data_IF_598429474952
#
_entry.id   IF_598429474952
#
_cell.length_a   1.000
_cell.length_b   1.000
_cell.length_c   1.000
_cell.angle_alpha   90.00
_cell.angle_beta   90.00
_cell.angle_gamma   90.00
#
_symmetry.space_group_name_H-M   'P 1'
#
loop_
_entity.id
_entity.type
_entity.pdbx_description
1 polymer ?
#
# COMPACT_ATOMS: atom_id res chain seq x y z
N UNK A 1 26.41 1.77 3.95
CA UNK A 1 25.78 0.61 3.82
C UNK A 1 24.32 0.52 4.46
N UNK A 2 24.47 0.66 5.73
CA UNK A 2 23.19 0.58 6.90
C UNK A 2 22.14 1.51 6.77
N UNK A 3 22.95 2.75 6.60
CA UNK A 3 21.45 3.78 6.91
C UNK A 3 20.75 3.64 5.58
N UNK A 4 21.00 3.23 4.18
CA UNK A 4 20.53 2.86 3.12
C UNK A 4 19.76 2.27 3.30
N UNK A 5 19.73 1.18 3.70
CA UNK A 5 19.14 -0.02 3.90
C UNK A 5 17.74 0.61 4.59
N UNK A 6 17.88 1.09 6.05
CA UNK A 6 16.52 1.75 7.02
C UNK A 6 16.06 2.75 6.29
N UNK A 7 16.90 3.29 5.08
CA UNK A 7 16.04 4.42 4.67
C UNK A 7 14.92 4.16 3.69
N UNK A 8 15.34 3.15 2.70
CA UNK A 8 14.69 2.38 2.09
C UNK A 8 13.48 1.71 2.56
N UNK A 9 13.65 0.83 3.82
CA UNK A 9 12.83 0.13 4.31
C UNK A 9 11.78 0.92 4.86
N UNK A 10 11.89 1.96 5.54
CA UNK A 10 11.39 3.14 5.75
C UNK A 10 9.95 3.65 4.52
N UNK A 11 11.02 3.83 3.56
CA UNK A 11 9.91 5.07 2.34
C UNK A 11 9.06 3.73 2.16
N UNK A 12 9.88 2.51 2.38
CA UNK A 12 8.61 1.15 1.64
C UNK A 12 7.94 0.90 2.67
N UNK A 13 7.65 1.19 3.73
CA UNK A 13 6.72 0.66 4.93
C UNK A 13 5.81 0.38 4.45
N UNK A 14 4.59 -0.63 4.73
CA UNK A 14 3.55 -0.86 4.34
C UNK A 14 2.47 0.55 4.97
N UNK A 15 2.88 1.16 6.25
CA UNK A 15 2.38 2.66 6.27
C UNK A 15 2.02 3.56 5.75
N UNK A 16 2.95 3.34 4.50
CA UNK A 16 2.59 5.15 3.60
C UNK A 16 2.26 4.67 2.37
N UNK A 17 1.46 3.02 2.11
CA UNK A 17 1.22 3.01 0.89
C UNK A 17 -0.32 3.54 0.78
N UNK A 18 -1.26 3.68 1.27
CA UNK A 18 -2.61 4.33 1.49
C UNK A 18 -2.07 6.04 1.00
N UNK A 19 -1.07 6.51 1.71
CA UNK A 19 -0.78 7.82 1.19
C UNK A 19 -0.32 8.01 -0.04
N UNK A 20 0.40 7.29 -0.43
CA UNK A 20 1.12 7.19 -1.81
C UNK A 20 0.18 7.07 -2.95
N UNK A 21 -0.22 6.44 -2.87
CA UNK A 21 -2.11 5.98 -3.49
C UNK A 21 -2.70 7.14 -4.11
N UNK A 22 -3.18 7.99 -2.80
CA UNK A 22 -4.07 8.67 -2.78
C UNK A 22 -3.57 10.07 -3.27
N UNK A 23 -2.21 10.23 -3.32
CA UNK A 23 -0.97 11.20 -3.57
C UNK A 23 -1.52 11.19 -5.01
N UNK A 24 -1.11 10.20 -5.34
CA UNK A 24 -1.03 9.52 -7.12
C UNK A 24 -2.65 10.18 -8.00
N UNK A 25 -3.57 9.59 -7.04
CA UNK A 25 -5.19 10.16 -7.50
C UNK A 25 -4.97 11.61 -7.84
N UNK A 26 -4.74 12.42 -6.28
CA UNK A 26 -5.06 13.72 -5.81
C UNK A 26 -3.91 14.58 -6.62
N UNK A 27 -3.49 13.92 -7.26
CA UNK A 27 -2.30 14.93 -8.12
C UNK A 27 -2.21 14.75 -9.40
N UNK A 28 -2.50 13.98 -10.17
CA UNK A 28 -3.27 13.53 -11.66
C UNK A 28 -4.12 13.29 -12.02
N UNK A 29 -5.19 12.95 -11.49
CA UNK A 29 -6.48 12.67 -11.80
C UNK A 29 -7.35 14.07 -11.73
N UNK A 30 -8.36 14.32 -12.60
CA UNK A 30 -9.28 15.09 -11.97
C UNK A 30 -10.13 14.92 -11.05
N UNK A 31 -10.31 15.35 -10.01
CA UNK A 31 -11.31 15.43 -9.04
C UNK A 31 -12.18 16.65 -8.69
N UNK A 32 -13.77 16.28 -9.05
CA UNK A 32 -14.75 17.31 -8.76
C UNK A 32 -14.79 17.44 -7.01
N UNK A 33 -13.91 18.01 -6.61
CA UNK A 33 -14.03 18.13 -5.31
C UNK A 33 -13.60 19.78 -4.22
N UNK A 34 -14.06 20.33 -3.53
CA UNK A 34 -13.71 21.18 -3.48
C UNK A 34 -12.06 20.90 -2.09
N UNK A 35 -11.34 22.04 -2.56
CA UNK A 35 -9.97 22.01 -1.54
C UNK A 35 -10.34 21.80 -0.14
N UNK A 36 -11.00 22.16 0.54
CA UNK A 36 -11.08 21.94 1.94
C UNK A 36 -11.80 19.96 2.15
N UNK A 37 -12.50 20.00 0.96
CA UNK A 37 -12.92 18.14 1.44
C UNK A 37 -11.52 17.20 1.13
N UNK A 38 -10.88 17.74 0.17
CA UNK A 38 -9.36 17.23 -0.11
C UNK A 38 -8.52 17.47 0.99
N UNK A 39 -8.03 18.58 1.49
CA UNK A 39 -7.62 18.84 2.65
C UNK A 39 -7.84 18.14 3.82
N UNK A 40 -9.51 17.88 4.32
CA UNK A 40 -9.97 17.46 5.19
C UNK A 40 -9.36 15.62 4.93
N UNK A 41 -9.88 15.31 4.01
CA UNK A 41 -9.41 13.68 3.59
C UNK A 41 -7.88 13.65 3.72
N UNK A 42 -7.08 14.59 3.20
CA UNK A 42 -5.89 14.28 3.37
C UNK A 42 -5.20 14.09 4.80
N UNK A 43 -6.08 14.80 5.57
CA UNK A 43 -5.43 15.50 6.79
C UNK A 43 -6.35 13.99 7.78
N UNK A 44 -7.29 13.38 7.33
CA UNK A 44 -7.92 12.29 8.30
C UNK A 44 -7.00 10.55 7.45
N UNK A 45 -6.55 10.73 6.08
CA UNK A 45 -5.65 9.57 5.87
C UNK A 45 -4.79 9.59 6.56
N UNK A 46 -3.67 10.93 6.61
CA UNK A 46 -2.66 10.95 7.63
C UNK A 46 -2.76 10.35 9.26
N UNK A 47 -3.80 10.46 9.47
CA UNK A 47 -4.19 10.61 10.66
C UNK A 47 -4.23 9.01 11.30
N UNK A 48 -5.33 8.42 10.21
CA UNK A 48 -5.95 6.93 10.37
C UNK A 48 -4.69 6.03 10.00
N UNK A 49 -3.93 6.34 8.88
CA UNK A 49 -3.43 5.10 8.44
C UNK A 49 -1.33 5.67 8.52
N UNK A 50 -1.19 6.33 9.59
CA UNK A 50 0.54 6.84 9.84
C UNK A 50 0.13 7.19 11.22
N UNK A 51 -0.12 8.27 11.95
CA UNK A 51 -0.34 8.67 12.92
C UNK A 51 -0.82 7.12 14.38
N UNK A 52 -2.08 7.24 13.56
CA UNK A 52 -2.71 5.85 14.43
C UNK A 52 -1.48 4.60 14.40
N UNK A 53 -0.91 3.80 13.51
CA UNK A 53 -0.45 2.80 13.42
C UNK A 53 1.11 2.95 14.17
N UNK A 54 1.12 4.45 13.85
CA UNK A 54 2.95 4.45 14.56
C UNK A 54 2.66 4.47 15.88
N UNK A 55 1.65 5.42 16.82
CA UNK A 55 1.16 5.26 17.82
C UNK A 55 1.21 3.76 18.38
N UNK A 56 1.02 2.88 17.64
CA UNK A 56 0.61 1.66 18.18
C UNK A 56 1.72 0.93 18.25
N UNK A 57 2.77 0.92 17.10
CA UNK A 57 4.16 0.69 16.99
C UNK A 57 4.71 0.87 18.15
N UNK A 58 4.43 2.20 18.64
CA UNK A 58 5.39 2.66 19.71
C UNK A 58 4.85 2.49 20.87
N UNK A 59 3.56 2.11 20.92
CA UNK A 59 2.99 1.36 22.26
C UNK A 59 3.22 0.02 22.76
N UNK A 60 3.61 -0.44 21.60
CA UNK A 60 4.37 -2.40 21.66
C UNK A 60 5.35 -2.59 22.02
N UNK A 61 6.39 -1.20 21.19
CA UNK A 61 7.87 -1.36 21.59
C UNK A 61 7.93 -0.99 23.02
N UNK A 62 7.35 -0.01 23.89
CA UNK A 62 7.47 0.14 25.00
C UNK A 62 7.55 -0.97 25.65
N UNK A 63 6.36 -1.61 25.54
CA UNK A 63 5.85 -2.94 26.19
C UNK A 63 6.71 -4.20 25.99
N UNK A 64 7.69 -3.67 25.39
CA UNK A 64 8.67 -5.35 24.38
C UNK A 64 8.20 -6.22 23.68
N UNK A 65 6.83 -5.17 23.41
CA UNK A 65 6.58 -6.86 22.41
C UNK A 65 6.76 -6.94 20.99
N UNK A 66 7.60 -5.80 20.49
CA UNK A 66 8.11 -5.77 19.34
C UNK A 66 9.24 -5.52 19.75
N UNK A 67 10.40 -6.00 19.29
CA UNK A 67 12.13 -5.36 19.80
C UNK A 67 12.57 -4.38 18.62
N UNK A 68 11.95 -4.65 17.35
CA UNK A 68 12.51 -3.84 16.03
C UNK A 68 11.20 -3.57 15.08
N UNK A 69 10.53 -2.44 15.18
CA UNK A 69 9.57 -1.96 13.97
C UNK A 69 9.80 -2.45 12.78
N UNK A 70 10.89 -2.56 12.11
CA UNK A 70 11.10 -2.94 10.55
C UNK A 70 11.11 -4.08 10.30
N UNK A 71 11.34 -5.13 11.47
CA UNK A 71 11.98 -6.22 11.63
C UNK A 71 10.82 -7.34 12.19
N UNK A 72 9.86 -7.23 11.28
CA UNK A 72 8.69 -7.78 12.63
C UNK A 72 8.11 -9.51 12.38
N UNK A 73 8.39 -10.68 13.59
CA UNK A 73 8.71 -12.01 13.23
C UNK A 73 7.46 -12.16 12.68
N UNK A 74 7.27 -13.66 11.88
CA UNK A 74 6.18 -14.11 11.33
C UNK A 74 4.80 -14.31 12.30
N UNK A 75 5.48 -14.91 13.51
CA UNK A 75 4.39 -14.89 14.28
C UNK A 75 3.45 -13.99 14.47
N UNK A 76 4.31 -12.56 14.76
CA UNK A 76 3.73 -11.49 15.09
C UNK A 76 2.88 -10.72 13.98
N UNK A 77 3.53 -10.86 12.90
CA UNK A 77 3.06 -10.08 11.82
C UNK A 77 1.80 -10.59 11.11
N UNK A 78 1.26 -11.61 11.54
CA UNK A 78 -0.68 -12.40 11.56
C UNK A 78 -1.58 -11.08 12.15
N UNK A 79 -1.07 -10.80 13.60
CA UNK A 79 -1.78 -9.91 14.63
C UNK A 79 -1.67 -8.79 14.18
N UNK A 80 -0.66 -8.27 13.51
CA UNK A 80 -0.38 -6.70 13.34
C UNK A 80 -1.06 -6.44 11.49
N UNK A 81 -0.89 -7.77 10.75
CA UNK A 81 -2.04 -7.15 9.60
C UNK A 81 -3.15 -7.61 9.99
N UNK A 82 -4.35 -8.19 10.70
CA UNK A 82 -5.45 -8.08 11.45
C UNK A 82 -5.80 -6.30 11.14
N UNK A 83 -4.51 -6.01 12.40
CA UNK A 83 -4.99 -4.46 12.65
C UNK A 83 -5.12 -3.74 10.98
N UNK A 84 -4.08 -3.74 10.59
CA UNK A 84 -3.88 -3.09 9.46
C UNK A 84 -4.86 -3.18 8.27
N UNK A 85 -5.74 -4.42 7.86
CA UNK A 85 -6.75 -4.79 7.71
C UNK A 85 -8.26 -3.68 7.60
N UNK A 86 -7.63 -3.96 9.65
CA UNK A 86 -9.24 -3.25 9.89
C UNK A 86 -9.05 -1.58 9.47
N UNK A 87 -8.09 -1.00 9.85
CA UNK A 87 -7.40 0.37 9.39
C UNK A 87 -8.51 0.60 7.90
N UNK A 88 -7.56 -0.47 7.21
CA UNK A 88 -7.79 -0.29 5.77
C UNK A 88 -9.19 0.04 5.02
N UNK A 89 -10.27 -1.54 5.86
CA UNK A 89 -11.53 -1.66 5.14
C UNK A 89 -11.76 0.16 6.12
N UNK A 90 -11.88 0.56 7.33
CA UNK A 90 -12.36 1.59 7.70
C UNK A 90 -12.01 2.69 6.94
N UNK A 91 -10.42 3.13 6.36
CA UNK A 91 -10.29 4.06 5.59
C UNK A 91 -11.34 4.11 4.10
N UNK A 92 -11.04 2.92 3.65
CA UNK A 92 -12.02 2.67 2.46
C UNK A 92 -13.47 3.31 2.92
N UNK A 93 -14.21 2.63 3.64
CA UNK A 93 -15.86 3.01 3.73
C UNK A 93 -15.93 4.65 4.28
N UNK A 94 -15.35 4.69 5.60
CA UNK A 94 -15.27 5.86 5.98
C UNK A 94 -14.88 7.53 5.57
N UNK A 95 -13.54 7.21 4.87
CA UNK A 95 -12.62 8.35 4.84
C UNK A 95 -12.65 8.60 3.41
N UNK A 96 -12.58 7.54 2.64
CA UNK A 96 -12.64 7.87 0.67
C UNK A 96 -13.76 6.84 0.60
N UNK A 97 -15.29 7.05 0.48
CA UNK A 97 -16.53 6.38 0.11
C UNK A 97 -16.03 6.81 -1.35
N UNK A 98 -16.92 6.12 -1.87
CA UNK A 98 -16.76 4.74 -3.20
C UNK A 98 -17.54 6.14 -4.06
N UNK A 99 -18.65 7.05 -3.76
CA UNK A 99 -19.61 8.18 -4.33
C UNK A 99 -18.64 9.20 -4.60
N UNK A 100 -17.85 9.57 -3.58
CA UNK A 100 -16.62 10.76 -3.39
C UNK A 100 -15.05 10.43 -4.17
N UNK A 101 -14.79 9.96 -3.89
CA UNK A 101 -13.16 9.00 -4.29
C UNK A 101 -13.66 7.35 -4.52
N UNK A 102 -13.57 7.15 -5.79
CA UNK A 102 -14.01 6.07 -6.61
C UNK A 102 -12.20 5.30 -6.98
N UNK A 103 -11.53 6.31 -7.46
CA UNK A 103 -10.39 5.28 -7.73
C UNK A 103 -9.24 4.90 -6.16
N UNK A 104 -9.35 6.07 -5.00
CA UNK A 104 -8.68 6.06 -3.75
C UNK A 104 -9.53 4.51 -2.82
N UNK A 105 -10.62 4.80 -3.24
CA UNK A 105 -11.21 3.61 -2.32
C UNK A 105 -11.14 2.06 -3.03
N UNK A 106 -11.02 1.71 -4.52
CA UNK A 106 -10.75 1.06 -4.94
C UNK A 106 -8.97 0.36 -4.85
N UNK A 107 -7.98 1.43 -4.56
CA UNK A 107 -6.84 1.42 -4.56
C UNK A 107 -6.64 0.59 -3.18
N UNK A 108 -7.09 1.13 -2.27
CA UNK A 108 -7.61 0.94 -0.63
C UNK A 108 -8.07 -0.77 -0.79
N UNK A 109 -9.33 -0.87 -1.21
CA UNK A 109 -9.45 -2.23 -1.37
C UNK A 109 -8.72 -3.16 -1.62
N UNK A 110 -7.96 -2.79 -3.04
CA UNK A 110 -7.07 -3.73 -3.71
C UNK A 110 -5.98 -4.22 -2.96
N UNK A 111 -5.19 -2.92 -1.93
CA UNK A 111 -4.70 -3.49 -1.05
C UNK A 111 -5.25 -3.68 0.48
N UNK A 112 -6.12 -3.81 0.56
CA UNK A 112 -6.82 -4.96 1.40
C UNK A 112 -6.58 -6.21 1.01
N UNK A 113 -7.25 -6.51 -0.20
CA UNK A 113 -7.24 -8.21 -0.58
C UNK A 113 -5.87 -8.23 -0.90
N UNK A 114 -5.08 -7.77 -1.24
CA UNK A 114 -3.76 -7.96 -1.18
C UNK A 114 -2.89 -8.51 0.23
N UNK A 115 -3.40 -7.74 1.21
CA UNK A 115 -3.33 -8.34 2.61
C UNK A 115 -4.18 -9.53 3.24
N UNK A 116 -5.42 -9.55 2.40
CA UNK A 116 -5.57 -11.23 3.12
C UNK A 116 -5.11 -12.12 2.12
N UNK A 117 -4.77 -11.65 0.84
CA UNK A 117 -4.03 -12.57 0.41
C UNK A 117 -2.74 -13.17 1.12
N UNK A 118 -2.00 -12.10 1.59
CA UNK A 118 -0.84 -12.27 2.60
C UNK A 118 -1.35 -12.95 3.96
N UNK A 119 -2.31 -12.80 4.29
CA UNK A 119 -2.91 -13.56 5.66
C UNK A 119 -3.33 -15.10 5.38
N UNK A 120 -3.57 -15.20 4.23
CA UNK A 120 -3.75 -16.61 3.72
C UNK A 120 -3.02 -17.84 3.37
N UNK A 121 -1.58 -17.03 2.97
CA UNK A 121 -0.74 -17.84 2.68
C UNK A 121 0.56 -17.99 4.23
N UNK A 122 0.23 -16.82 4.71
CA UNK A 122 0.78 -16.92 6.07
C UNK A 122 0.37 -18.19 7.34
N UNK A 123 -1.04 -18.57 7.19
CA UNK A 123 -1.73 -19.91 7.60
C UNK A 123 -0.89 -21.40 7.05
N UNK A 124 -0.52 -21.01 5.71
CA UNK A 124 0.13 -22.29 4.80
C UNK A 124 1.71 -22.67 5.25
N UNK A 125 2.23 -21.52 6.36
CA UNK A 125 3.73 -21.22 6.75
C UNK A 125 4.40 -20.56 5.64
N UNK A 126 3.94 -19.92 4.41
CA UNK A 126 4.71 -19.73 3.44
C UNK A 126 4.52 -17.98 3.49
N UNK A 127 6.09 -18.01 4.05
CA UNK A 127 6.22 -16.16 3.94
C UNK A 127 6.14 -15.47 3.11
N UNK A 128 5.92 -13.95 3.51
CA UNK A 128 5.63 -13.03 2.45
C UNK A 128 6.34 -11.37 3.02
N UNK A 129 5.82 -10.73 2.27
CA UNK A 129 6.60 -9.52 2.79
C UNK A 129 5.57 -8.32 2.35
N UNK A 130 5.24 -7.51 3.28
CA UNK A 130 4.72 -6.44 3.31
C UNK A 130 4.95 -5.34 2.59
N UNK A 131 6.16 -4.97 2.41
CA UNK A 131 6.75 -3.96 1.84
C UNK A 131 6.39 -4.20 -0.02
N UNK A 132 7.20 -5.30 0.00
CA UNK A 132 7.14 -5.91 -1.37
C UNK A 132 6.13 -5.64 -2.11
N UNK A 133 4.83 -6.61 -1.44
CA UNK A 133 2.95 -6.04 -1.65
C UNK A 133 2.86 -5.06 -1.85
N UNK A 134 2.96 -3.83 -0.96
CA UNK A 134 2.85 -2.93 -1.33
C UNK A 134 2.88 -2.04 -2.30
N UNK A 135 4.41 -2.41 -2.67
CA UNK A 135 4.85 -1.51 -4.34
C UNK A 135 4.31 -2.10 -5.17
N UNK A 136 4.61 -3.52 -4.87
CA UNK A 136 3.49 -4.33 -6.30
C UNK A 136 2.25 -3.52 -6.55
N UNK A 137 1.22 -3.60 -5.55
CA UNK A 137 -0.13 -2.89 -5.53
C UNK A 137 0.08 -1.46 -6.37
N UNK A 138 0.86 -0.53 -5.42
CA UNK A 138 1.47 0.97 -5.78
C UNK A 138 1.95 1.36 -7.85
N UNK A 139 2.96 -0.04 -7.83
CA UNK A 139 3.53 0.41 -9.49
C UNK A 139 1.95 -0.17 -9.98
N UNK A 140 1.57 -1.10 -9.80
CA UNK A 140 0.29 -1.49 -10.77
C UNK A 140 -0.76 -0.48 -10.80
N UNK A 141 -0.92 0.26 -9.59
CA UNK A 141 -2.31 0.98 -9.66
C UNK A 141 -1.38 2.36 -10.26
N UNK A 142 -0.26 2.57 -10.27
CA UNK A 142 0.04 3.98 -11.27
C UNK A 142 -0.10 3.79 -12.66
N UNK A 143 0.13 2.20 -12.82
CA UNK A 143 0.63 2.23 -14.26
C UNK A 143 -0.98 2.17 -15.41
N UNK A 144 -2.02 1.46 -14.26
CA UNK A 144 -3.37 1.54 -14.26
C UNK A 144 -3.90 2.71 -14.71
N UNK A 145 -3.86 4.25 -13.82
CA UNK A 145 -4.53 5.30 -13.60
C UNK A 145 -3.55 5.86 -15.24
N UNK A 146 -2.26 6.14 -15.13
CA UNK A 146 -1.82 6.43 -16.29
C UNK A 146 -2.82 5.81 -17.96
N UNK A 147 -2.88 4.23 -17.76
CA UNK A 147 -3.68 3.73 -19.28
C UNK A 147 -5.01 4.41 -19.15
N UNK A 148 -5.74 4.51 -18.03
CA UNK A 148 -7.26 5.14 -17.91
C UNK A 148 -7.24 6.30 -18.16
N UNK A 149 -6.71 7.02 -17.92
CA UNK A 149 -6.71 8.75 -18.06
C UNK A 149 -5.56 9.14 -19.06
N UNK A 150 -4.73 8.32 -20.02
CA UNK A 150 -4.35 9.17 -20.83
C UNK A 150 -3.39 9.58 -20.41
N UNK A 151 -2.96 9.68 -18.70
CA UNK A 151 -1.83 10.70 -18.50
C UNK A 151 -0.53 9.91 -18.69
N UNK A 152 0.24 11.29 -19.03
CA UNK A 152 1.89 10.84 -18.75
C UNK A 152 2.36 10.52 -17.51
N UNK A 153 2.98 9.35 -17.03
CA UNK A 153 3.24 9.21 -15.45
C UNK A 153 4.87 7.99 -16.04
N UNK A 154 5.21 8.21 -16.65
CA UNK A 154 6.49 7.17 -17.12
C UNK A 154 7.38 7.71 -16.29
N UNK A 155 7.51 8.90 -15.77
CA UNK A 155 8.61 9.29 -14.94
C UNK A 155 8.21 9.05 -13.23
N UNK A 156 7.27 8.40 -13.12
CA UNK A 156 6.20 8.35 -12.06
C UNK A 156 6.86 6.57 -11.95
N UNK A 157 6.26 6.12 -13.28
CA UNK A 157 6.10 4.47 -12.53
C UNK A 157 7.73 3.97 -12.79
N UNK A 158 8.46 4.59 -13.78
CA UNK A 158 9.79 4.55 -13.90
C UNK A 158 10.65 4.78 -12.38
N UNK A 159 10.53 5.59 -11.74
CA UNK A 159 10.92 5.71 -10.25
C UNK A 159 10.07 4.53 -9.45
N UNK A 160 8.87 4.42 -9.30
CA UNK A 160 8.15 3.27 -8.26
C UNK A 160 9.36 1.91 -8.96
N UNK A 161 8.93 1.07 -9.96
CA UNK A 161 10.23 0.47 -10.36
C UNK A 161 11.37 0.50 -9.80
N UNK A 162 11.78 1.23 -10.11
CA UNK A 162 13.27 1.38 -9.66
C UNK A 162 13.18 1.16 -8.00
N UNK A 163 12.58 2.07 -6.83
CA UNK A 163 12.40 1.97 -6.04
C UNK A 163 11.87 0.28 -5.21
N UNK A 164 10.92 -0.12 -6.12
CA UNK A 164 11.07 -1.40 -6.14
C UNK A 164 11.52 -2.38 -6.13
N UNK A 165 13.19 -2.52 -7.22
CA UNK A 165 13.65 -2.92 -6.71
C UNK A 165 14.76 -2.90 -6.19
N UNK A 166 15.33 -1.83 -5.51
CA UNK A 166 15.68 -1.50 -4.17
C UNK A 166 15.00 -2.13 -3.02
N UNK A 167 13.80 -1.94 -2.94
CA UNK A 167 13.06 -2.72 -1.85
C UNK A 167 13.18 -4.11 -1.79
N UNK A 168 13.31 -4.76 -3.08
CA UNK A 168 13.60 -6.49 -2.87
C UNK A 168 15.05 -6.39 -2.50
N UNK A 169 16.11 -5.80 -2.78
CA UNK A 169 17.32 -5.98 -3.00
C UNK A 169 17.22 -5.56 -1.14
N UNK A 170 17.31 -4.91 -0.60
CA UNK A 170 17.07 -4.48 0.57
C UNK A 170 16.05 -5.63 1.54
N UNK A 171 14.89 -5.98 1.47
CA UNK A 171 14.65 -6.86 2.06
C UNK A 171 14.84 -8.32 2.09
N UNK A 172 15.47 -8.70 0.58
CA UNK A 172 16.01 -9.98 0.80
C UNK A 172 17.73 -9.63 2.12
N UNK A 173 18.24 -8.71 1.92
CA UNK A 173 19.56 -8.52 2.61
C UNK A 173 19.17 -8.52 4.07
N UNK A 174 17.53 -7.42 4.46
CA UNK A 174 17.62 -7.92 6.01
C UNK A 174 16.72 -8.76 6.46
N UNK A 175 15.66 -9.32 5.98
CA UNK A 175 15.01 -10.37 6.15
C UNK A 175 15.52 -12.19 5.89
N UNK A 176 17.23 -12.02 4.91
CA UNK A 176 17.28 -12.95 4.67
C UNK A 176 16.46 -14.31 3.68
N UNK A 177 14.92 -13.66 3.13
CA UNK A 177 14.19 -13.98 2.80
C UNK A 177 14.91 -14.39 1.03
N UNK A 178 13.78 -15.77 0.48
CA UNK A 178 14.46 -16.03 -0.73
C UNK A 178 13.52 -14.99 -2.08
N UNK A 179 14.26 -14.75 -3.15
CA UNK A 179 13.83 -14.04 -3.80
C UNK A 179 12.25 -14.13 -4.44
N UNK A 180 12.56 -15.42 -4.42
CA UNK A 180 11.10 -16.01 -4.98
C UNK A 180 10.12 -15.62 -3.79
N UNK A 181 10.13 -15.49 -2.72
CA UNK A 181 9.17 -15.07 -1.48
C UNK A 181 9.03 -13.50 -1.79
N UNK A 182 9.83 -12.62 -1.88
CA UNK A 182 9.66 -11.56 -2.02
C UNK A 182 8.76 -10.91 -3.10
N UNK A 183 9.49 -11.92 -4.36
CA UNK A 183 8.69 -11.42 -5.80
C UNK A 183 7.04 -11.89 -5.77
N UNK A 184 6.95 -13.45 -4.77
CA UNK A 184 5.15 -13.68 -5.26
C UNK A 184 4.55 -12.93 -4.13
N UNK A 185 5.21 -12.24 -3.02
CA UNK A 185 4.86 -11.15 -2.21
C UNK A 185 3.94 -9.89 -3.22
N UNK A 186 5.20 -9.43 -4.19
CA UNK A 186 4.89 -8.22 -5.07
C UNK A 186 3.86 -8.20 -6.10
N UNK A 187 4.13 -9.42 -6.36
CA UNK A 187 2.42 -10.19 -7.78
C UNK A 187 1.52 -10.15 -6.65
N UNK A 188 1.32 -10.61 -5.10
CA UNK A 188 0.41 -10.69 -4.37
C UNK A 188 -0.51 -8.93 -4.65
N UNK A 189 0.42 -8.26 -4.45
CA UNK A 189 -0.27 -6.80 -4.00
C UNK A 189 -0.61 -6.30 -5.51
N UNK A 190 0.17 -6.52 -6.36
CA UNK A 190 0.23 -6.06 -8.20
C UNK A 190 -1.26 -6.65 -8.70
N UNK A 191 -1.79 -8.41 -8.53
CA UNK A 191 -3.05 -8.81 -9.49
C UNK A 191 -4.00 -8.37 -8.60
N UNK A 192 -4.39 -8.06 -7.19
CA UNK A 192 -5.74 -7.19 -7.10
C UNK A 192 -6.19 -5.74 -7.42
N UNK A 193 -4.92 -5.16 -7.90
CA UNK A 193 -5.18 -4.12 -8.79
C UNK A 193 -5.26 -3.96 -10.06
N UNK A 194 -5.09 -5.21 -10.43
CA UNK A 194 -4.77 -5.29 -12.21
C UNK A 194 -6.66 -5.73 -12.41
N UNK A 195 -7.54 -6.40 -11.70
CA UNK A 195 -8.92 -6.41 -11.61
C UNK A 195 -9.59 -4.67 -11.54
N UNK A 196 -8.97 -3.88 -11.15
CA UNK A 196 -9.57 -2.53 -11.01
C UNK A 196 -10.28 -1.99 -12.54
N UNK A 197 -9.86 -2.21 -13.71
CA UNK A 197 -10.53 -1.75 -14.63
C UNK A 197 -11.42 -2.36 -15.07
N UNK A 198 -11.85 -3.61 -14.94
CA UNK A 198 -12.69 -4.57 -14.88
C UNK A 198 -13.89 -4.16 -14.48
N UNK A 199 -13.82 -3.93 -12.90
CA UNK A 199 -14.79 -3.54 -11.99
C UNK A 199 -15.18 -2.04 -12.41
N UNK A 200 -14.35 -0.86 -13.14
CA UNK A 200 -14.51 0.44 -13.10
C UNK A 200 -15.14 0.45 -14.84
N UNK A 201 -15.00 -0.62 -16.00
CA UNK A 201 -15.82 -0.47 -16.77
C UNK A 201 -17.14 0.01 -17.05
N UNK A 202 -17.95 0.19 -16.37
CA UNK A 202 -19.00 1.02 -16.40
C UNK A 202 -18.77 2.06 -15.89
N UNK A 203 -17.93 2.98 -14.96
CA UNK A 203 -17.65 4.15 -14.80
C UNK A 203 -16.82 5.07 -15.55
N UNK A 204 -15.61 4.17 -16.32
CA UNK A 204 -14.93 5.15 -17.20
C UNK A 204 -15.81 5.68 -18.46
N UNK A 205 -16.62 5.10 -18.81
CA UNK A 205 -17.81 5.09 -19.85
C UNK A 205 -18.74 6.15 -19.05
N UNK A 206 -18.78 6.46 -17.77
CA UNK A 206 -19.53 7.74 -17.60
C UNK A 206 -19.15 8.63 -17.27
N UNK A 207 -17.49 8.57 -17.68
CA UNK A 207 -16.91 9.85 -17.81
C UNK A 207 -16.11 10.43 -19.05
N UNK A 208 -16.56 9.75 -19.74
CA UNK A 208 -16.40 10.27 -21.54
C UNK A 208 -17.85 10.51 -21.89
#
# INVERSE_FOLDING_TARGET
MRYYNYLISFLSHPIWFPIYGAMIVLFHIPIFLTISEIRFTWLLLLLITVALPTMVYLILFVFNWLENPFLIPDEKQKWLLYGYIVILLSVAFWITPFEKFPFIHFYIIGLTVGCITILFFLFFKIRSNMSAMGMGALTTFTLLMSILFHKDMTYIIAFLLFLSGADITVQIYLTHQRIRTVLLSYLMGALPQLFLPILFRNLTLAYH
#
